data_IF_029171752571
#
_entry.id   IF_029171752571
#
_cell.length_a   1.000
_cell.length_b   1.000
_cell.length_c   1.000
_cell.angle_alpha   90.00
_cell.angle_beta   90.00
_cell.angle_gamma   90.00
#
_symmetry.space_group_name_H-M   'P 1'
#
loop_
_entity.id
_entity.type
_entity.pdbx_description
1 polymer ?
#
# COMPACT_ATOMS: atom_id res chain seq x y z
N UNK A 1 38.99 -17.78 7.03
CA UNK A 1 37.94 -18.39 6.84
C UNK A 1 37.02 -17.72 6.76
N UNK A 2 36.14 -17.01 5.31
CA UNK A 2 35.10 -16.10 5.41
C UNK A 2 34.00 -17.22 5.46
N UNK A 3 33.21 -16.81 6.16
CA UNK A 3 31.26 -17.33 5.72
C UNK A 3 30.67 -16.42 5.45
N UNK A 4 30.51 -16.31 4.12
CA UNK A 4 29.66 -15.10 3.43
C UNK A 4 28.07 -15.62 3.55
N UNK A 5 27.17 -14.72 4.44
CA UNK A 5 25.94 -14.93 4.40
C UNK A 5 25.10 -14.77 3.16
N UNK A 6 24.26 -15.55 2.52
CA UNK A 6 23.38 -15.53 1.48
C UNK A 6 22.55 -14.37 1.37
N UNK A 7 22.72 -13.63 0.57
CA UNK A 7 22.19 -12.87 -0.14
C UNK A 7 21.07 -13.36 -1.02
N UNK A 8 19.53 -13.06 -0.17
CA UNK A 8 18.50 -13.49 -0.83
C UNK A 8 18.16 -12.83 -2.26
N UNK A 9 18.67 -13.72 -3.64
CA UNK A 9 18.10 -12.51 -4.74
C UNK A 9 16.76 -12.95 -4.83
N UNK A 10 15.87 -11.99 -5.30
CA UNK A 10 14.35 -11.90 -5.56
C UNK A 10 14.40 -12.80 -6.76
N UNK A 11 14.75 -14.00 -6.89
CA UNK A 11 14.63 -14.97 -8.14
C UNK A 11 12.84 -14.43 -8.48
N UNK A 12 13.01 -13.79 -9.26
CA UNK A 12 12.09 -13.57 -10.94
C UNK A 12 11.07 -15.33 -10.78
N UNK A 13 9.95 -15.62 -10.02
CA UNK A 13 9.35 -16.46 -10.07
C UNK A 13 8.60 -16.93 -11.76
N UNK A 14 9.94 -17.37 -12.63
CA UNK A 14 9.58 -18.03 -13.51
C UNK A 14 9.21 -19.28 -13.07
N UNK A 15 8.58 -19.86 -12.77
CA UNK A 15 7.66 -21.55 -12.78
C UNK A 15 6.29 -21.13 -12.44
N UNK A 16 5.76 -21.61 -13.86
CA UNK A 16 4.13 -21.83 -13.58
C UNK A 16 3.96 -22.36 -12.51
N UNK A 17 3.38 -22.56 -11.52
CA UNK A 17 2.68 -23.55 -10.92
C UNK A 17 0.85 -22.70 -11.17
N UNK A 18 0.13 -23.07 -12.03
CA UNK A 18 -1.58 -22.79 -11.44
C UNK A 18 -1.50 -22.47 -10.08
N UNK A 19 -1.68 -21.14 -9.65
CA UNK A 19 -2.05 -20.91 -8.33
C UNK A 19 -3.81 -21.05 -8.14
N UNK A 20 -4.03 -22.40 -7.35
CA UNK A 20 -5.09 -22.64 -7.11
C UNK A 20 -5.61 -21.79 -6.10
N UNK A 21 -6.61 -20.70 -6.11
CA UNK A 21 -7.57 -19.43 -5.33
C UNK A 21 -8.45 -20.22 -4.47
N UNK A 22 -9.43 -20.63 -3.50
CA UNK A 22 -10.93 -20.45 -3.41
C UNK A 22 -11.64 -19.58 -3.87
N UNK A 23 -12.27 -20.18 -4.65
CA UNK A 23 -13.95 -19.34 -5.20
C UNK A 23 -13.90 -18.17 -4.77
N UNK A 24 -13.88 -18.08 -3.84
CA UNK A 24 -14.17 -16.80 -2.98
C UNK A 24 -13.58 -15.43 -3.02
N UNK A 25 -12.28 -16.17 -3.58
CA UNK A 25 -11.05 -15.28 -4.03
C UNK A 25 -10.93 -14.81 -5.00
N UNK A 26 -11.58 -15.19 -5.43
CA UNK A 26 -11.37 -15.46 -7.56
C UNK A 26 -12.52 -14.21 -7.97
N UNK A 27 -11.85 -13.22 -9.16
CA UNK A 27 -12.62 -12.19 -9.57
C UNK A 27 -12.46 -12.33 -10.90
N UNK A 28 -14.02 -11.81 -11.39
CA UNK A 28 -14.32 -11.72 -12.86
C UNK A 28 -14.17 -10.52 -13.83
N UNK A 29 -13.36 -10.59 -14.88
CA UNK A 29 -13.54 -9.28 -15.42
C UNK A 29 -14.70 -9.61 -16.29
N UNK A 30 -15.50 -8.52 -16.86
CA UNK A 30 -16.45 -8.19 -17.74
C UNK A 30 -15.92 -8.33 -19.23
N UNK A 31 -15.17 -8.11 -19.43
CA UNK A 31 -14.46 -6.74 -20.72
C UNK A 31 -13.53 -8.01 -21.19
N UNK A 32 -12.87 -8.58 -20.47
CA UNK A 32 -11.27 -10.00 -20.80
C UNK A 32 -12.33 -11.09 -20.55
N UNK A 33 -13.59 -10.82 -20.57
CA UNK A 33 -14.11 -12.48 -19.66
C UNK A 33 -13.57 -13.57 -19.13
N UNK A 34 -12.51 -13.05 -18.85
CA UNK A 34 -11.82 -13.99 -17.76
C UNK A 34 -11.66 -13.97 -16.38
N UNK A 35 -11.70 -14.87 -15.71
CA UNK A 35 -11.42 -14.82 -14.41
C UNK A 35 -9.76 -14.89 -13.80
N UNK A 36 -9.43 -13.86 -12.47
CA UNK A 36 -8.16 -13.53 -11.92
C UNK A 36 -8.30 -13.76 -10.72
N UNK A 37 -7.08 -14.59 -10.20
CA UNK A 37 -7.45 -14.49 -9.02
C UNK A 37 -6.60 -13.14 -8.18
N UNK A 38 -6.05 -13.05 -6.66
CA UNK A 38 -5.62 -11.86 -6.22
C UNK A 38 -4.08 -11.89 -6.18
N UNK A 39 -3.21 -12.41 -7.03
CA UNK A 39 -2.13 -12.63 -7.95
C UNK A 39 -2.37 -11.97 -9.16
N UNK A 40 -3.06 -12.16 -10.30
CA UNK A 40 -3.45 -11.99 -11.15
C UNK A 40 -3.93 -10.46 -11.41
N UNK A 41 -3.84 -9.65 -10.40
CA UNK A 41 -5.00 -8.19 -10.32
C UNK A 41 -3.53 -7.06 -10.40
N UNK A 42 -3.61 -5.61 -10.79
CA UNK A 42 -3.27 -5.05 -10.23
C UNK A 42 -3.66 -4.01 -9.17
N UNK A 43 -3.10 -3.83 -8.19
CA UNK A 43 -3.34 -3.10 -6.81
C UNK A 43 -2.96 -1.74 -6.78
N UNK A 44 -3.71 -0.88 -7.12
CA UNK A 44 -3.91 0.64 -6.77
C UNK A 44 -4.44 1.46 -5.27
N UNK A 45 -3.45 2.22 -4.98
CA UNK A 45 -3.81 2.58 -3.34
C UNK A 45 -4.82 3.46 -2.96
N UNK A 46 -6.05 3.62 -3.18
CA UNK A 46 -7.32 4.23 -2.87
C UNK A 46 -6.88 5.44 -1.62
N UNK A 47 -7.11 4.95 -0.44
CA UNK A 47 -6.61 5.89 0.69
C UNK A 47 -5.69 5.25 1.51
N UNK A 48 -5.14 5.75 2.66
CA UNK A 48 -4.08 5.75 3.57
C UNK A 48 -5.47 5.72 4.87
N UNK A 49 -5.17 5.54 5.83
CA UNK A 49 -5.65 5.17 7.42
C UNK A 49 -4.91 5.02 8.04
N UNK A 50 -5.77 5.37 9.92
CA UNK A 50 -5.23 4.64 10.98
C UNK A 50 -5.74 3.61 11.54
N UNK A 51 -5.54 2.26 11.63
CA UNK A 51 -6.49 1.48 12.48
C UNK A 51 -7.02 1.89 13.46
N UNK A 52 -6.59 2.54 14.22
CA UNK A 52 -6.62 3.00 15.65
C UNK A 52 -7.88 4.17 15.86
N UNK A 53 -7.84 4.95 14.77
CA UNK A 53 -8.76 6.28 15.14
C UNK A 53 -9.66 6.68 13.89
N UNK A 54 -9.27 5.53 12.76
CA UNK A 54 -10.36 5.24 11.23
C UNK A 54 -10.06 6.72 10.26
N UNK A 55 -9.09 7.40 10.90
CA UNK A 55 -8.80 8.80 10.18
C UNK A 55 -8.01 8.27 9.12
N UNK A 56 -8.53 9.33 7.73
CA UNK A 56 -7.99 8.94 6.84
C UNK A 56 -6.91 9.76 6.32
N UNK A 57 -5.62 9.76 5.84
CA UNK A 57 -4.53 10.87 5.33
C UNK A 57 -4.37 10.99 4.14
N UNK A 58 -4.34 11.88 3.30
CA UNK A 58 -3.80 12.14 2.53
C UNK A 58 -2.23 12.03 1.83
N UNK A 59 -2.05 11.18 0.75
CA UNK A 59 -0.81 10.67 0.34
C UNK A 59 0.33 11.48 -0.02
N UNK A 60 0.09 12.98 -0.02
CA UNK A 60 1.01 14.37 0.09
C UNK A 60 1.19 14.39 1.47
N UNK A 61 0.82 14.53 2.83
CA UNK A 61 0.65 14.34 3.97
C UNK A 61 2.01 13.01 4.46
N UNK A 62 1.93 12.01 3.98
CA UNK A 62 2.45 10.45 4.34
C UNK A 62 3.96 10.81 3.78
N UNK A 63 4.30 11.49 2.60
CA UNK A 63 5.28 11.99 2.14
C UNK A 63 6.12 12.75 2.94
N UNK A 64 5.21 14.11 3.47
CA UNK A 64 5.95 15.09 4.05
C UNK A 64 6.15 14.95 6.00
N UNK A 65 5.12 14.33 6.50
CA UNK A 65 4.71 14.58 7.98
C UNK A 65 4.99 13.81 8.64
N UNK A 66 4.80 12.30 8.12
CA UNK A 66 4.15 11.24 9.06
C UNK A 66 2.98 11.72 9.89
N UNK A 67 1.95 12.04 9.29
CA UNK A 67 0.57 11.35 9.54
C UNK A 67 0.35 12.00 10.93
N UNK A 68 -0.05 13.41 10.84
CA UNK A 68 -1.25 14.45 11.60
C UNK A 68 -2.18 14.01 12.13
N UNK A 69 -3.11 14.69 13.34
CA UNK A 69 -3.81 16.52 13.19
C UNK A 69 -3.40 17.27 15.11
N UNK A 70 -4.04 17.90 15.34
CA UNK A 70 -4.10 18.85 16.34
C UNK A 70 -5.68 19.34 16.81
N UNK A 71 -5.63 19.40 18.65
CA UNK A 71 -6.80 20.48 19.48
C UNK A 71 -6.13 20.67 20.34
N UNK A 72 -6.21 22.21 21.18
CA UNK A 72 -5.37 22.81 22.43
C UNK A 72 -6.66 22.76 23.53
N UNK A 73 -6.64 23.44 24.54
CA UNK A 73 -4.93 23.83 25.06
C UNK A 73 -4.46 23.05 27.57
N UNK A 74 -3.62 23.11 27.33
CA UNK A 74 -2.88 23.05 28.21
C UNK A 74 -2.74 22.16 29.55
N UNK A 75 -2.13 21.16 29.83
CA UNK A 75 -0.85 20.96 30.23
C UNK A 75 -0.03 20.29 29.48
N UNK A 76 1.52 19.96 30.37
CA UNK A 76 2.08 18.76 29.75
C UNK A 76 1.71 17.41 29.20
N UNK A 77 2.04 17.02 28.10
CA UNK A 77 0.89 15.58 28.13
C UNK A 77 2.18 14.84 27.86
N UNK A 78 2.15 13.79 28.29
CA UNK A 78 2.52 12.28 28.32
C UNK A 78 1.71 11.12 27.78
N UNK A 79 2.80 9.84 26.82
CA UNK A 79 2.10 9.05 26.05
C UNK A 79 1.91 8.01 27.36
N UNK A 80 0.83 7.16 27.56
CA UNK A 80 0.43 6.22 28.43
C UNK A 80 -0.02 5.28 27.92
N UNK A 81 0.23 3.46 28.11
CA UNK A 81 0.49 2.38 27.25
C UNK A 81 -0.85 1.98 28.72
N UNK A 82 -2.67 2.00 27.30
CA UNK A 82 -3.38 1.23 28.65
C UNK A 82 -3.21 -0.16 29.09
N UNK A 83 -2.18 -0.90 28.55
CA UNK A 83 -2.02 -2.46 28.71
C UNK A 83 -0.73 -2.87 29.62
N UNK A 84 0.27 -2.36 29.61
CA UNK A 84 1.35 -2.22 30.46
C UNK A 84 1.63 -1.11 31.43
N UNK A 85 0.92 -0.51 31.17
CA UNK A 85 1.06 1.10 32.19
C UNK A 85 2.40 1.94 32.03
N UNK A 86 3.19 2.04 30.60
CA UNK A 86 4.31 2.50 29.99
C UNK A 86 4.17 3.73 30.14
N UNK A 87 5.23 4.88 30.48
CA UNK A 87 4.49 6.21 30.20
C UNK A 87 5.88 6.75 29.81
N UNK A 88 5.60 8.23 28.78
CA UNK A 88 7.04 8.58 28.15
C UNK A 88 7.66 9.38 29.10
N UNK A 89 6.86 9.86 30.38
CA UNK A 89 7.50 10.16 31.78
C UNK A 89 9.18 9.43 32.29
N UNK A 90 8.78 8.12 31.83
CA UNK A 90 10.33 7.15 32.31
C UNK A 90 11.45 7.39 31.24
N UNK A 91 11.13 7.80 30.31
CA UNK A 91 12.47 8.24 29.10
C UNK A 91 12.56 10.01 28.99
N UNK A 92 11.81 10.49 30.19
CA UNK A 92 11.96 11.97 29.99
C UNK A 92 11.53 12.76 28.34
N UNK A 93 10.48 12.31 28.19
CA UNK A 93 10.07 12.66 27.27
C UNK A 93 8.30 13.08 27.28
N UNK A 94 8.53 14.78 27.13
CA UNK A 94 7.32 15.33 27.33
C UNK A 94 7.14 15.91 26.72
N UNK A 95 5.62 15.87 26.29
CA UNK A 95 5.31 16.84 25.08
C UNK A 95 4.47 18.26 25.75
N UNK A 96 4.65 19.37 24.79
CA UNK A 96 3.91 20.54 24.82
C UNK A 96 2.85 20.97 24.65
N UNK A 97 2.40 20.03 23.23
CA UNK A 97 1.48 19.64 22.73
C UNK A 97 0.71 18.91 22.54
N UNK A 98 -0.72 18.52 22.64
CA UNK A 98 -1.17 17.04 22.40
C UNK A 98 -0.81 16.57 21.03
N UNK A 99 -0.91 17.66 20.10
CA UNK A 99 -0.42 17.65 19.05
C UNK A 99 0.63 17.48 18.30
N UNK A 100 0.59 16.87 17.03
CA UNK A 100 1.99 16.55 16.21
C UNK A 100 3.16 16.16 16.56
N UNK A 101 2.46 15.07 18.03
CA UNK A 101 3.44 14.30 19.04
C UNK A 101 4.69 13.74 17.91
N UNK A 102 4.39 13.01 17.33
CA UNK A 102 6.01 12.57 16.14
C UNK A 102 6.33 13.55 15.65
N UNK A 103 5.92 15.11 15.36
CA UNK A 103 6.97 15.78 14.75
C UNK A 103 8.27 16.70 16.35
N UNK A 104 7.02 16.81 17.91
CA UNK A 104 7.85 17.23 18.58
C UNK A 104 9.02 15.75 19.38
N UNK A 105 8.73 14.46 19.12
CA UNK A 105 9.50 13.23 19.33
C UNK A 105 10.92 13.16 18.13
N UNK A 106 10.18 13.75 16.72
CA UNK A 106 11.51 13.98 16.00
C UNK A 106 12.67 14.49 16.19
N UNK A 107 12.33 15.58 17.14
CA UNK A 107 13.28 16.98 17.68
C UNK A 107 13.49 16.92 18.75
N UNK A 108 13.39 15.49 19.66
CA UNK A 108 13.19 15.60 21.00
C UNK A 108 14.25 14.12 21.35
N UNK A 109 15.23 13.92 21.87
CA UNK A 109 16.22 13.20 22.51
C UNK A 109 15.46 12.38 23.23
N UNK A 110 16.01 11.19 23.64
CA UNK A 110 15.23 10.13 24.98
C UNK A 110 16.22 11.73 26.21
N UNK A 111 15.78 11.43 27.30
CA UNK A 111 16.03 12.63 28.11
C UNK A 111 15.42 14.43 28.03
N UNK A 112 14.81 14.07 26.76
CA UNK A 112 13.92 15.46 26.25
C UNK A 112 15.22 16.60 25.93
N UNK A 113 16.51 16.26 25.62
CA UNK A 113 16.83 17.32 25.11
C UNK A 113 16.77 17.38 23.50
N UNK A 114 16.59 18.84 22.97
CA UNK A 114 15.95 18.83 21.16
C UNK A 114 17.66 18.65 20.46
N UNK A 115 16.96 17.30 19.77
CA UNK A 115 18.11 17.19 17.98
C UNK A 115 18.54 18.71 17.42
N UNK A 116 19.82 18.54 17.24
CA UNK A 116 20.39 19.88 16.39
C UNK A 116 19.44 18.97 14.88
N UNK A 117 19.16 20.20 14.32
CA UNK A 117 18.32 20.26 13.16
C UNK A 117 19.68 20.22 12.20
N UNK A 118 19.56 19.52 10.53
CA UNK A 118 20.51 19.98 9.50
C UNK A 118 20.62 21.09 9.12
N UNK A 119 19.33 22.21 9.48
CA UNK A 119 19.03 23.88 9.06
C UNK A 119 20.15 24.37 9.88
N UNK A 120 19.84 24.17 11.51
CA UNK A 120 20.06 24.98 12.75
C UNK A 120 21.73 24.48 12.30
N UNK A 121 22.04 23.53 12.09
CA UNK A 121 23.55 23.34 11.93
C UNK A 121 24.51 23.85 11.07
N UNK A 122 23.78 24.18 9.63
CA UNK A 122 24.26 25.31 8.75
C UNK A 122 24.56 26.52 9.44
N UNK A 123 22.83 26.83 9.83
CA UNK A 123 23.13 28.58 10.16
C UNK A 123 24.37 28.51 11.27
N UNK A 124 24.09 27.85 12.57
CA UNK A 124 25.31 27.90 13.25
C UNK A 124 26.96 28.12 12.35
N UNK A 125 27.02 27.36 11.53
CA UNK A 125 28.23 27.67 10.83
C UNK A 125 28.36 28.22 9.94
N UNK A 126 27.22 29.40 9.30
CA UNK A 126 27.21 30.49 8.68
C UNK A 126 27.55 31.47 9.50
N UNK A 127 26.94 31.48 10.57
CA UNK A 127 27.49 32.42 11.76
C UNK A 127 29.05 32.50 12.25
N UNK A 128 29.30 31.32 12.35
CA UNK A 128 30.84 30.81 12.83
C UNK A 128 31.44 29.77 12.07
N UNK A 129 31.93 30.82 10.79
CA UNK A 129 32.65 29.67 9.69
C UNK A 129 33.75 28.99 10.21
N UNK A 130 34.58 29.35 11.21
CA UNK A 130 35.50 28.86 12.12
C UNK A 130 35.51 28.03 13.22
N UNK A 131 34.58 27.79 13.64
CA UNK A 131 33.46 26.84 14.57
C UNK A 131 34.88 24.99 14.70
N UNK A 132 34.97 24.49 15.50
CA UNK A 132 35.63 23.11 15.49
C UNK A 132 33.95 22.35 14.92
N UNK A 133 34.93 21.21 14.04
CA UNK A 133 33.44 20.20 13.80
C UNK A 133 32.93 19.69 15.39
N UNK A 134 31.44 19.29 14.83
CA UNK A 134 30.94 18.50 15.51
C UNK A 134 31.56 17.49 16.37
N UNK A 135 31.41 17.07 17.74
CA UNK A 135 31.38 16.00 18.48
C UNK A 135 30.66 14.82 17.77
N UNK A 136 31.20 13.31 17.51
CA UNK A 136 30.67 12.09 16.99
C UNK A 136 29.24 11.80 17.81
N UNK A 137 29.40 12.22 19.35
CA UNK A 137 28.40 12.34 20.07
C UNK A 137 27.16 13.13 19.77
N UNK A 138 27.34 14.32 19.09
CA UNK A 138 26.07 15.03 19.14
C UNK A 138 25.63 14.82 17.67
N UNK A 139 26.31 14.06 16.52
CA UNK A 139 26.34 13.79 15.43
C UNK A 139 24.94 12.67 15.38
N UNK A 140 23.61 13.12 15.34
CA UNK A 140 22.16 12.09 15.14
C UNK A 140 22.52 11.44 13.70
N UNK A 141 22.27 9.99 13.90
CA UNK A 141 21.93 9.31 12.60
C UNK A 141 21.20 9.60 11.39
N UNK A 142 20.10 11.10 11.69
CA UNK A 142 19.15 11.69 10.40
C UNK A 142 19.91 12.26 10.27
N UNK A 143 20.77 13.55 11.25
CA UNK A 143 22.42 14.98 10.55
C UNK A 143 23.06 14.05 9.70
N UNK A 144 23.76 13.17 10.50
CA UNK A 144 25.03 11.92 9.65
C UNK A 144 24.16 12.08 8.53
N UNK A 145 23.17 11.04 8.08
CA UNK A 145 22.45 11.00 6.62
C UNK A 145 22.73 12.28 5.76
N UNK A 146 21.84 13.08 6.40
CA UNK A 146 21.69 14.64 5.60
C UNK A 146 23.37 15.15 5.49
N UNK A 147 24.00 14.84 5.86
CA UNK A 147 25.68 15.95 5.96
C UNK A 147 26.56 14.66 4.46
N UNK A 148 26.32 13.42 4.75
CA UNK A 148 26.58 12.47 3.55
C UNK A 148 25.71 12.63 2.30
N UNK A 149 24.59 12.35 2.64
CA UNK A 149 23.87 13.09 1.66
C UNK A 149 24.36 14.19 1.00
N UNK A 150 24.13 15.37 1.13
CA UNK A 150 24.45 16.74 1.04
C UNK A 150 26.16 16.62 0.06
N UNK A 151 27.11 16.15 0.58
CA UNK A 151 28.25 15.71 0.49
C UNK A 151 28.47 15.02 -1.15
N UNK A 152 28.09 13.80 -1.46
CA UNK A 152 27.96 13.34 -2.34
C UNK A 152 27.25 13.78 -3.57
N UNK A 153 26.13 14.59 -3.27
CA UNK A 153 25.16 15.27 -4.16
C UNK A 153 26.06 16.39 -4.73
N UNK A 154 26.75 17.30 -3.78
CA UNK A 154 27.62 18.14 -4.23
C UNK A 154 28.81 17.49 -5.34
N UNK A 155 29.12 16.53 -5.21
CA UNK A 155 30.56 15.89 -5.87
C UNK A 155 29.92 15.06 -7.38
N UNK A 156 28.57 14.61 -7.08
CA UNK A 156 27.53 14.45 -8.48
C UNK A 156 27.87 15.66 -9.00
N UNK A 157 27.04 17.07 -8.38
CA UNK A 157 26.87 18.11 -9.36
C UNK A 157 28.54 18.66 -10.13
N UNK A 158 29.22 18.19 -9.46
CA UNK A 158 30.65 18.91 -10.12
C UNK A 158 31.07 17.64 -11.07
N UNK A 159 30.83 16.37 -10.85
CA UNK A 159 31.41 15.49 -11.66
C UNK A 159 30.18 15.64 -13.08
N UNK A 160 29.01 16.04 -12.99
CA UNK A 160 28.92 16.27 -14.03
C UNK A 160 28.72 17.82 -15.15
N UNK A 161 29.23 18.68 -13.95
CA UNK A 161 29.74 20.28 -14.15
C UNK A 161 30.70 20.35 -15.31
N UNK A 162 31.67 18.91 -14.93
CA UNK A 162 32.98 18.84 -15.44
C UNK A 162 33.15 17.99 -17.10
N UNK A 163 31.68 17.13 -17.03
CA UNK A 163 31.20 16.54 -18.40
C UNK A 163 30.65 17.22 -19.61
N UNK A 164 30.25 18.21 -18.70
CA UNK A 164 29.32 19.03 -19.99
C UNK A 164 30.48 20.48 -20.10
N UNK A 165 31.74 20.68 -20.71
CA UNK A 165 32.53 21.24 -20.74
C UNK A 165 31.83 22.48 -21.73
N UNK A 166 31.79 23.94 -20.94
CA UNK A 166 30.81 25.02 -21.25
C UNK A 166 29.61 25.27 -21.30
N UNK A 167 29.38 26.08 -20.38
CA UNK A 167 27.82 26.96 -20.20
C UNK A 167 27.59 27.31 -19.10
N UNK A 168 27.30 28.15 -18.54
CA UNK A 168 27.22 28.81 -17.02
C UNK A 168 25.69 29.21 -17.42
N UNK A 169 24.88 28.33 -16.72
CA UNK A 169 23.40 28.90 -16.65
C UNK A 169 22.19 27.17 -16.89
N UNK A 170 23.09 26.11 -16.86
CA UNK A 170 22.23 25.23 -17.12
C UNK A 170 21.98 24.10 -15.90
N UNK A 171 22.54 24.14 -14.77
CA UNK A 171 22.69 23.31 -13.25
C UNK A 171 21.44 23.58 -12.53
N UNK A 172 20.15 24.17 -13.02
CA UNK A 172 19.10 23.91 -11.95
C UNK A 172 18.19 23.02 -13.03
N UNK A 173 18.53 21.81 -13.48
CA UNK A 173 17.54 21.04 -13.86
C UNK A 173 18.18 19.36 -13.64
N UNK A 174 17.42 19.34 -12.36
CA UNK A 174 17.04 18.22 -12.33
C UNK A 174 16.96 16.95 -13.24
N UNK A 175 16.99 16.26 -13.48
CA UNK A 175 16.76 14.42 -14.58
C UNK A 175 15.54 14.03 -13.53
N UNK A 176 14.75 14.74 -12.84
CA UNK A 176 13.44 14.14 -12.66
C UNK A 176 12.16 14.92 -13.16
N UNK A 177 12.35 15.71 -14.14
CA UNK A 177 10.99 16.62 -14.43
C UNK A 177 11.05 16.18 -16.15
N UNK A 178 9.57 15.91 -16.75
CA UNK A 178 8.90 15.48 -17.57
C UNK A 178 9.67 16.49 -18.94
N UNK A 179 9.91 17.62 -18.42
CA UNK A 179 10.48 18.44 -19.36
C UNK A 179 12.16 17.95 -20.30
N UNK A 180 12.89 17.33 -19.81
CA UNK A 180 14.07 16.89 -19.88
C UNK A 180 13.59 15.87 -21.20
N UNK A 181 12.80 15.07 -21.15
CA UNK A 181 12.34 13.83 -22.38
C UNK A 181 12.54 14.56 -23.53
N UNK A 182 11.65 15.88 -23.56
CA UNK A 182 11.34 16.39 -24.74
C UNK A 182 12.88 17.26 -25.24
N UNK A 183 13.70 17.63 -24.35
CA UNK A 183 14.95 18.08 -25.02
C UNK A 183 16.08 17.12 -25.39
N UNK A 184 16.34 16.10 -24.78
CA UNK A 184 16.56 14.84 -25.30
C UNK A 184 16.17 14.36 -26.96
N UNK A 185 14.38 14.49 -27.05
CA UNK A 185 13.99 14.62 -28.40
C UNK A 185 14.79 15.19 -28.54
N UNK A 186 14.66 16.67 -28.83
CA UNK A 186 15.10 17.56 -29.62
C UNK A 186 16.71 17.65 -29.62
N UNK A 187 17.64 17.19 -29.30
CA UNK A 187 18.95 16.87 -29.52
C UNK A 187 19.47 16.09 -30.46
N UNK A 188 18.35 14.86 -31.12
CA UNK A 188 18.37 13.89 -31.87
C UNK A 188 17.59 14.52 -33.01
N UNK A 189 17.30 15.58 -33.23
CA UNK A 189 16.52 16.25 -34.14
C UNK A 189 17.07 17.19 -34.75
N UNK A 190 18.26 17.70 -34.37
CA UNK A 190 18.85 19.43 -34.88
C UNK A 190 20.52 18.65 -35.06
N UNK A 191 20.88 18.86 -35.98
CA UNK A 191 22.07 19.45 -36.70
C UNK A 191 23.55 19.43 -36.27
N UNK A 192 24.29 18.41 -36.55
CA UNK A 192 25.76 18.45 -36.41
C UNK A 192 26.14 19.88 -36.00
N UNK A 193 27.52 19.18 -34.94
CA UNK A 193 28.74 19.84 -35.14
C UNK A 193 29.33 18.88 -34.06
N UNK A 194 30.15 18.43 -35.00
CA UNK A 194 31.96 17.51 -34.41
C UNK A 194 32.31 18.22 -33.25
N UNK A 195 32.23 17.81 -32.32
CA UNK A 195 33.85 18.24 -31.60
C UNK A 195 33.88 16.70 -30.37
N UNK A 196 35.05 16.37 -31.05
CA UNK A 196 35.55 15.22 -30.42
C UNK A 196 35.33 15.16 -28.77
N UNK A 197 34.52 14.61 -28.31
CA UNK A 197 33.67 14.30 -26.51
C UNK A 197 34.93 13.48 -26.38
N UNK A 198 36.14 14.18 -25.95
CA UNK A 198 36.78 13.50 -25.01
C UNK A 198 35.98 12.86 -23.76
N UNK A 199 36.02 11.35 -23.64
CA UNK A 199 35.39 11.03 -22.53
C UNK A 199 36.21 11.39 -21.14
N UNK A 200 35.76 12.41 -20.27
CA UNK A 200 36.62 13.02 -19.22
C UNK A 200 36.25 11.53 -18.22
N UNK A 201 37.70 10.94 -17.74
CA UNK A 201 38.14 9.51 -17.06
C UNK A 201 36.38 10.45 -15.62
N UNK A 202 35.80 9.04 -15.28
CA UNK A 202 35.00 9.04 -14.01
C UNK A 202 35.84 9.94 -13.17
N UNK A 203 35.12 11.43 -12.43
CA UNK A 203 36.17 11.70 -11.90
C UNK A 203 36.16 10.57 -10.30
N UNK A 204 36.93 10.34 -9.43
CA UNK A 204 37.13 9.73 -8.31
C UNK A 204 36.23 10.25 -7.24
N UNK A 205 35.04 10.17 -6.90
CA UNK A 205 34.40 10.85 -5.95
C UNK A 205 35.46 10.49 -4.49
N UNK A 206 35.78 11.66 -4.11
CA UNK A 206 36.11 12.31 -2.68
C UNK A 206 35.61 10.93 -1.57
N UNK A 207 35.93 10.41 -0.73
CA UNK A 207 35.00 9.65 0.45
C UNK A 207 35.08 11.25 1.73
N UNK A 208 34.02 10.62 2.65
CA UNK A 208 34.34 11.67 3.69
C UNK A 208 34.83 11.50 4.71
N UNK A 209 36.09 12.60 5.23
CA UNK A 209 36.87 12.31 6.23
C UNK A 209 36.72 12.83 7.16
N UNK A 210 35.43 14.00 7.66
CA UNK A 210 35.44 14.37 8.76
C UNK A 210 33.48 14.59 9.29
N UNK A 211 33.34 15.15 10.40
CA UNK A 211 32.02 15.12 10.89
C UNK A 211 31.17 16.30 9.90
N UNK A 212 31.38 16.96 9.76
CA UNK A 212 30.82 17.57 8.69
C UNK A 212 30.70 16.95 7.21
N UNK A 213 31.55 16.38 6.57
CA UNK A 213 31.56 15.62 5.43
C UNK A 213 29.94 14.17 6.04
N UNK A 214 29.62 14.03 7.30
CA UNK A 214 29.04 13.09 7.57
C UNK A 214 29.84 11.66 8.41
N UNK A 215 31.03 11.99 8.18
CA UNK A 215 31.87 10.52 8.88
C UNK A 215 31.57 10.68 10.37
N UNK A 216 31.06 9.34 11.08
CA UNK A 216 31.17 9.33 12.67
C UNK A 216 32.12 7.75 12.65
N UNK A 217 32.99 7.74 13.34
CA UNK A 217 33.91 6.57 13.82
C UNK A 217 32.61 5.44 14.53
N UNK A 218 33.14 4.25 14.38
CA UNK A 218 32.12 3.40 15.30
C UNK A 218 33.08 3.15 16.61
N UNK A 219 32.60 3.79 17.68
CA UNK A 219 32.95 3.55 19.17
C UNK A 219 32.72 2.13 18.94
N UNK A 220 33.82 1.12 19.47
CA UNK A 220 33.89 -0.37 19.68
C UNK A 220 33.97 -0.44 21.38
N UNK A 221 34.33 0.40 22.44
CA UNK A 221 33.96 0.38 23.71
C UNK A 221 33.13 0.04 24.31
N UNK A 222 32.36 -1.56 24.32
CA UNK A 222 31.33 -1.22 24.71
C UNK A 222 30.92 -1.66 26.71
N UNK A 223 32.55 -1.25 27.13
CA UNK A 223 32.34 -1.61 28.74
C UNK A 223 31.66 -0.70 29.48
N UNK A 224 31.05 0.53 29.10
CA UNK A 224 30.04 1.02 29.65
C UNK A 224 28.50 0.51 29.60
N UNK A 225 28.13 0.02 28.23
CA UNK A 225 27.26 -1.01 27.99
C UNK A 225 26.99 -2.30 29.26
N UNK A 226 28.51 -2.84 28.98
CA UNK A 226 28.20 -3.96 30.05
C UNK A 226 27.84 -3.75 31.51
N UNK A 227 28.76 -2.79 31.83
CA UNK A 227 28.41 -1.80 33.32
C UNK A 227 26.97 -1.71 33.57
N UNK A 228 26.22 -0.91 32.90
CA UNK A 228 24.80 -0.94 32.55
C UNK A 228 24.06 -2.30 32.47
N UNK A 229 24.58 -3.01 31.85
CA UNK A 229 23.39 -4.49 31.81
C UNK A 229 23.63 -5.22 33.18
N UNK A 230 25.22 -5.29 33.62
CA UNK A 230 25.80 -5.95 34.99
C UNK A 230 24.99 -5.33 36.27
N UNK A 231 24.64 -3.77 36.40
CA UNK A 231 24.14 -3.15 37.45
C UNK A 231 22.38 -3.44 36.99
N UNK A 232 22.09 -3.93 35.87
CA UNK A 232 20.46 -4.05 35.30
C UNK A 232 19.77 -5.18 35.78
N UNK A 233 18.36 -4.76 35.94
CA UNK A 233 17.57 -6.45 35.98
C UNK A 233 17.21 -6.85 34.53
N UNK A 234 16.43 -8.32 34.55
CA UNK A 234 16.06 -8.60 33.32
C UNK A 234 14.70 -7.53 32.82
N UNK A 235 14.11 -7.02 33.88
CA UNK A 235 13.20 -6.44 32.96
C UNK A 235 13.32 -4.65 32.89
N UNK A 236 14.82 -4.59 32.63
CA UNK A 236 15.68 -3.67 32.05
C UNK A 236 16.10 -3.58 30.86
N UNK A 237 16.24 -4.71 29.79
CA UNK A 237 16.74 -5.19 28.97
C UNK A 237 15.52 -5.09 27.93
N UNK A 238 15.77 -5.48 26.49
CA UNK A 238 14.97 -5.06 26.03
C UNK A 238 15.07 -6.09 24.60
N UNK A 239 13.81 -6.67 24.59
CA UNK A 239 13.61 -8.04 23.82
C UNK A 239 13.63 -7.92 22.39
N UNK A 240 14.11 -8.79 21.81
CA UNK A 240 14.27 -9.04 20.18
C UNK A 240 12.98 -8.35 19.61
N UNK A 241 11.95 -8.58 19.88
CA UNK A 241 10.83 -8.11 18.78
C UNK A 241 10.74 -6.69 18.95
N UNK A 242 11.19 -5.77 20.39
CA UNK A 242 10.69 -4.33 20.78
C UNK A 242 11.97 -3.69 20.15
N UNK A 243 13.45 -4.53 19.74
CA UNK A 243 14.62 -4.00 19.17
C UNK A 243 14.22 -3.30 17.25
N UNK A 244 13.78 -4.83 16.84
CA UNK A 244 13.48 -5.23 15.91
C UNK A 244 12.15 -4.14 14.98
N UNK A 245 11.31 -3.76 16.43
CA UNK A 245 10.38 -2.84 16.04
C UNK A 245 10.26 -1.03 15.94
N UNK A 246 11.63 -1.18 16.31
CA UNK A 246 12.26 0.63 16.55
C UNK A 246 12.96 0.71 14.99
N UNK A 247 13.33 1.57 14.54
CA UNK A 247 13.52 2.17 13.09
C UNK A 247 15.26 1.97 13.29
N UNK A 248 16.00 1.26 12.26
CA UNK A 248 16.96 0.84 12.15
C UNK A 248 18.13 2.30 12.32
N UNK A 249 17.93 3.73 12.39
CA UNK A 249 18.35 4.73 12.54
C UNK A 249 18.20 5.07 14.52
N UNK A 250 17.80 4.55 15.34
CA UNK A 250 17.81 4.58 16.82
C UNK A 250 19.15 3.57 16.93
N UNK A 251 19.92 4.43 17.37
CA UNK A 251 21.59 3.32 18.16
C UNK A 251 21.63 2.42 18.80
N UNK A 252 22.51 1.91 19.58
CA UNK A 252 22.56 0.53 20.56
C UNK A 252 21.49 0.90 21.30
N UNK A 253 20.77 -0.14 21.06
CA UNK A 253 19.08 -0.31 22.15
C UNK A 253 19.25 -1.52 23.01
N UNK A 254 20.44 -0.67 24.34
CA UNK A 254 20.68 -2.24 25.27
C UNK A 254 19.98 -2.31 26.44
N UNK A 255 18.74 -0.96 26.56
CA UNK A 255 18.03 -1.01 27.65
C UNK A 255 16.94 -0.10 27.07
N UNK A 256 15.56 -0.44 28.21
CA UNK A 256 14.28 0.08 27.74
C UNK A 256 13.85 1.70 27.79
N UNK A 257 15.35 2.64 28.83
CA UNK A 257 15.50 3.56 28.60
C UNK A 257 16.00 3.99 26.94
N UNK A 258 16.48 3.58 26.09
CA UNK A 258 16.76 3.85 25.16
C UNK A 258 15.56 3.66 24.07
N UNK A 259 14.55 3.17 24.29
CA UNK A 259 12.93 2.74 23.25
C UNK A 259 12.38 3.89 23.35
N UNK A 260 11.91 4.23 22.03
CA UNK A 260 11.12 5.29 21.72
C UNK A 260 9.89 4.54 21.27
N UNK A 261 8.76 5.81 22.13
CA UNK A 261 7.32 5.28 20.90
C UNK A 261 7.40 5.28 19.55
N UNK A 262 6.84 4.14 18.96
CA UNK A 262 7.53 4.10 17.51
C UNK A 262 5.09 4.59 16.88
N UNK A 263 4.93 5.52 16.05
CA UNK A 263 3.83 5.72 15.52
C UNK A 263 3.11 4.52 15.06
N UNK A 264 1.94 4.12 14.95
CA UNK A 264 1.08 3.64 14.60
C UNK A 264 1.43 3.41 12.83
N UNK A 265 1.42 2.39 12.25
CA UNK A 265 1.49 1.71 11.07
C UNK A 265 0.16 2.05 10.81
N UNK A 266 -0.11 2.98 9.19
CA UNK A 266 -1.13 2.94 8.38
C UNK A 266 -1.27 1.87 7.74
N UNK A 267 -2.72 1.57 7.22
CA UNK A 267 -3.58 0.42 6.56
C UNK A 267 -4.20 1.44 5.22
N UNK A 268 -3.83 0.54 4.72
CA UNK A 268 -4.51 1.30 2.94
C UNK A 268 -5.77 0.38 2.20
N UNK A 269 -6.65 1.15 1.74
CA UNK A 269 -8.01 1.07 0.76
C UNK A 269 -7.47 0.62 -0.57
N UNK A 270 -7.48 -0.61 -1.01
CA UNK A 270 -7.08 -0.91 -2.23
C UNK A 270 -8.02 -1.40 -3.38
N UNK A 271 -7.58 -0.65 -4.49
CA UNK A 271 -8.58 -1.00 -5.88
C UNK A 271 -8.14 -2.26 -6.42
N UNK A 272 -8.80 -2.98 -7.19
CA UNK A 272 -8.17 -4.30 -8.02
C UNK A 272 -8.75 -3.87 -9.81
N UNK A 273 -7.98 -3.91 -10.45
CA UNK A 273 -7.49 -3.66 -11.52
C UNK A 273 -7.35 -4.77 -12.74
N UNK A 274 -7.78 -5.58 -13.85
CA UNK A 274 -7.48 -6.21 -14.42
C UNK A 274 -6.15 -6.12 -14.98
N UNK A 275 -4.94 -6.87 -15.56
CA UNK A 275 -3.70 -6.32 -15.71
C UNK A 275 -3.70 -6.12 -17.57
N UNK A 276 -5.24 -6.54 -18.11
CA UNK A 276 -4.63 -6.79 -19.33
C UNK A 276 -6.04 -5.53 -20.13
N UNK A 277 -6.87 -5.24 -19.42
CA UNK A 277 -7.60 -4.26 -19.91
C UNK A 277 -8.04 -2.69 -19.21
N UNK A 278 -7.31 -3.08 -18.34
CA UNK A 278 -7.19 -1.90 -17.16
C UNK A 278 -8.65 -1.75 -16.65
N UNK A 279 -9.81 -2.59 -16.71
CA UNK A 279 -11.15 -2.55 -16.05
C UNK A 279 -10.85 -2.92 -14.44
N UNK A 280 -11.70 -2.09 -13.95
CA UNK A 280 -11.78 -2.29 -12.11
C UNK A 280 -12.98 -3.30 -12.16
N UNK A 281 -12.37 -3.95 -10.99
CA UNK A 281 -12.92 -5.30 -10.55
C UNK A 281 -13.10 -4.83 -9.52
N UNK A 282 -12.70 -4.19 -8.91
CA UNK A 282 -13.36 -4.11 -7.33
C UNK A 282 -12.48 -3.00 -6.70
N UNK A 283 -13.56 -2.00 -6.12
CA UNK A 283 -13.42 -0.89 -5.90
C UNK A 283 -14.07 -0.63 -4.29
N UNK A 284 -13.36 -0.73 -3.41
CA UNK A 284 -13.98 -0.02 -1.98
C UNK A 284 -14.54 1.35 -2.19
N UNK A 285 -15.13 1.68 -1.25
CA UNK A 285 -15.43 3.12 -0.80
C UNK A 285 -13.79 3.92 -0.15
N UNK A 286 -13.94 4.87 -0.95
CA UNK A 286 -12.67 5.88 -0.61
C UNK A 286 -12.96 5.95 1.32
N UNK A 287 -14.03 6.45 1.82
CA UNK A 287 -14.70 6.73 3.02
C UNK A 287 -14.22 5.23 3.90
N UNK A 288 -13.25 5.51 5.02
CA UNK A 288 -12.69 4.55 5.84
C UNK A 288 -14.01 3.46 6.67
N UNK A 289 -14.53 4.07 7.57
CA UNK A 289 -15.59 3.73 7.72
C UNK A 289 -16.58 2.72 7.11
N UNK A 290 -16.89 2.84 5.68
CA UNK A 290 -17.23 2.11 4.95
C UNK A 290 -17.13 0.66 4.77
N UNK A 291 -17.76 -0.06 4.57
CA UNK A 291 -17.69 -1.69 3.99
C UNK A 291 -17.84 -1.94 3.13
N UNK A 292 -18.65 -0.99 2.30
CA UNK A 292 -19.08 -0.96 1.04
C UNK A 292 -18.21 -0.72 -0.12
N UNK A 293 -18.72 -1.44 -1.10
CA UNK A 293 -17.88 -1.77 -2.46
C UNK A 293 -18.57 -0.78 -3.36
N UNK A 294 -17.94 -0.11 -3.97
CA UNK A 294 -18.95 0.66 -4.94
C UNK A 294 -18.62 -0.08 -6.42
N UNK A 295 -18.08 -1.04 -6.51
CA UNK A 295 -17.63 -2.05 -8.25
C UNK A 295 -16.95 -3.27 -6.81
N UNK A 296 -18.09 -4.53 -7.03
CA UNK A 296 -17.19 -5.72 -6.37
C UNK A 296 -17.77 -6.65 -7.53
N UNK A 297 -16.93 -7.19 -8.82
CA UNK A 297 -17.34 -8.25 -9.79
C UNK A 297 -16.58 -9.54 -9.03
N UNK A 298 -17.12 -10.05 -8.02
CA UNK A 298 -16.64 -11.43 -7.58
C UNK A 298 -16.78 -12.42 -8.40
N UNK A 299 -16.24 -13.60 -8.80
CA UNK A 299 -17.06 -14.87 -9.74
C UNK A 299 -18.16 -15.68 -8.67
N UNK A 300 -19.08 -15.29 -9.48
CA UNK A 300 -20.16 -16.63 -9.68
C UNK A 300 -20.46 -17.16 -10.36
N UNK A 301 -20.85 -18.34 -10.42
CA UNK A 301 -21.53 -19.53 -10.78
C UNK A 301 -22.65 -19.45 -10.61
N UNK A 302 -23.89 -19.48 -11.66
CA UNK A 302 -25.14 -19.95 -11.97
C UNK A 302 -25.50 -21.15 -12.23
N UNK A 303 -25.82 -21.78 -11.36
CA UNK A 303 -26.50 -23.65 -11.47
C UNK A 303 -27.63 -23.04 -11.85
N UNK A 304 -28.46 -23.49 -13.53
CA UNK A 304 -29.42 -23.34 -14.07
C UNK A 304 -30.17 -25.09 -14.15
N UNK A 305 -31.35 -25.08 -13.78
CA UNK A 305 -32.22 -26.45 -13.18
C UNK A 305 -33.35 -26.08 -14.20
N UNK A 306 -33.23 -27.40 -15.36
CA UNK A 306 -34.45 -27.58 -16.02
C UNK A 306 -35.07 -28.69 -15.55
N UNK A 307 -36.28 -28.61 -15.78
CA UNK A 307 -37.13 -30.04 -15.43
C UNK A 307 -37.78 -30.48 -16.54
N UNK A 308 -37.77 -31.31 -17.18
CA UNK A 308 -38.38 -31.56 -18.72
C UNK A 308 -39.30 -32.69 -18.38
N UNK A 309 -39.87 -32.91 -17.29
CA UNK A 309 -40.97 -33.79 -16.85
C UNK A 309 -42.18 -33.02 -16.28
N UNK A 310 -43.37 -33.55 -16.80
CA UNK A 310 -44.71 -32.69 -16.62
C UNK A 310 -45.33 -32.83 -14.96
N UNK A 311 -44.31 -33.18 -14.19
CA UNK A 311 -44.56 -33.47 -12.79
C UNK A 311 -43.48 -32.25 -11.43
N UNK A 312 -43.46 -31.96 -10.99
CA UNK A 312 -43.02 -31.49 -9.76
C UNK A 312 -41.95 -31.79 -9.22
N UNK A 313 -40.46 -31.54 -9.40
CA UNK A 313 -39.28 -32.34 -9.57
C UNK A 313 -38.89 -32.13 -8.03
N UNK A 314 -38.34 -32.48 -6.54
CA UNK A 314 -37.69 -32.06 -5.25
C UNK A 314 -36.65 -32.79 -5.74
N UNK A 315 -35.92 -31.88 -5.82
CA UNK A 315 -33.82 -31.72 -5.92
C UNK A 315 -33.35 -31.87 -4.91
N UNK A 316 -32.35 -32.48 -4.42
CA UNK A 316 -31.74 -32.55 -3.04
C UNK A 316 -30.43 -32.70 -3.99
N UNK A 317 -29.38 -31.58 -3.40
CA UNK A 317 -27.77 -31.03 -3.57
C UNK A 317 -27.34 -31.65 -2.60
N UNK A 318 -26.51 -32.67 -2.81
CA UNK A 318 -25.49 -33.53 -2.26
C UNK A 318 -24.24 -33.39 -2.34
N UNK A 319 -23.13 -33.36 -1.73
CA UNK A 319 -21.89 -32.61 -1.82
C UNK A 319 -20.56 -33.25 -0.75
N UNK A 320 -20.09 -34.28 -0.71
CA UNK A 320 -19.40 -34.22 0.17
C UNK A 320 -18.52 -33.15 0.89
N UNK A 321 -18.68 -33.36 1.69
CA UNK A 321 -17.88 -31.93 2.86
C UNK A 321 -16.30 -31.47 2.30
N UNK A 322 -15.95 -32.30 1.31
CA UNK A 322 -13.94 -31.97 0.52
C UNK A 322 -14.96 -32.54 -0.96
N UNK A 323 -14.83 -31.80 -1.91
CA UNK A 323 -15.09 -32.33 -3.36
C UNK A 323 -13.78 -33.59 -3.18
N UNK A 324 -13.80 -34.41 -4.18
CA UNK A 324 -12.78 -35.26 -4.55
C UNK A 324 -12.22 -35.03 -5.71
N UNK A 325 -10.59 -35.29 -5.23
CA UNK A 325 -10.13 -35.23 -6.72
C UNK A 325 -8.30 -34.14 -6.22
N UNK A 326 -8.05 -34.22 -7.25
CA UNK A 326 -6.43 -33.56 -6.76
C UNK A 326 -6.12 -31.85 -5.63
N UNK A 327 -7.36 -31.47 -5.95
CA UNK A 327 -7.56 -30.43 -4.91
C UNK A 327 -8.79 -30.36 -4.62
N UNK A 328 -8.97 -30.90 -2.80
CA UNK A 328 -9.98 -30.74 -2.07
C UNK A 328 -10.52 -29.42 -1.88
N UNK A 329 -12.03 -29.52 -2.27
CA UNK A 329 -12.07 -28.04 -1.93
C UNK A 329 -13.41 -27.77 -0.58
N UNK A 330 -13.67 -26.95 0.79
CA UNK A 330 -14.59 -27.16 0.90
C UNK A 330 -16.28 -26.76 0.51
N UNK A 331 -17.01 -27.44 0.52
CA UNK A 331 -18.61 -27.13 -0.06
C UNK A 331 -19.53 -26.83 0.95
N UNK A 332 -20.12 -25.57 0.70
CA UNK A 332 -21.42 -25.78 1.71
C UNK A 332 -22.78 -24.97 0.95
N UNK A 333 -23.30 -25.63 1.43
CA UNK A 333 -25.03 -25.88 0.45
C UNK A 333 -25.71 -25.12 1.10
N UNK A 334 -26.08 -24.00 1.37
CA UNK A 334 -26.80 -23.52 2.26
C UNK A 334 -28.24 -23.41 2.22
N UNK A 335 -28.68 -23.87 0.92
CA UNK A 335 -30.20 -24.49 0.54
C UNK A 335 -29.96 -25.69 -0.36
N UNK A 336 -29.82 -27.03 0.38
CA UNK A 336 -29.62 -27.79 -0.46
C UNK A 336 -30.81 -28.99 -1.23
N UNK A 337 -31.85 -28.70 -0.27
CA UNK A 337 -33.26 -28.56 -1.00
C UNK A 337 -33.97 -27.84 -1.67
N UNK A 338 -34.67 -27.88 -3.07
CA UNK A 338 -35.17 -26.84 -3.82
C UNK A 338 -36.76 -28.18 -3.96
N UNK A 339 -37.43 -27.27 -4.86
CA UNK A 339 -38.36 -27.85 -5.79
C UNK A 339 -38.81 -26.96 -7.31
N UNK A 340 -38.41 -28.26 -8.29
CA UNK A 340 -38.88 -27.09 -9.55
C UNK A 340 -40.04 -27.88 -10.30
N UNK A 341 -40.21 -27.04 -10.84
CA UNK A 341 -42.32 -27.09 -11.26
C UNK A 341 -41.89 -27.86 -12.05
N UNK A 342 -43.48 -28.57 -12.66
CA UNK A 342 -43.58 -29.30 -13.80
C UNK A 342 -43.56 -28.59 -14.85
N UNK A 343 -42.78 -29.03 -15.88
CA UNK A 343 -43.12 -28.58 -17.18
C UNK A 343 -44.36 -28.62 -17.85
N UNK A 344 -44.96 -27.07 -17.81
CA UNK A 344 -46.58 -27.56 -18.84
C UNK A 344 -46.32 -26.52 -19.97
N UNK A 345 -44.92 -26.79 -20.23
CA UNK A 345 -45.00 -26.28 -21.62
C UNK A 345 -44.54 -27.46 -23.09
N UNK A 346 -45.47 -28.31 -23.13
CA UNK A 346 -45.73 -28.74 -24.54
C UNK A 346 -46.66 -28.44 -25.34
N UNK A 347 -48.14 -28.32 -24.17
CA UNK A 347 -49.35 -27.67 -24.65
C UNK A 347 -49.52 -25.98 -25.29
N UNK A 348 -48.92 -25.26 -24.66
CA UNK A 348 -48.49 -24.04 -24.54
C UNK A 348 -47.71 -23.56 -25.83
N UNK A 349 -46.62 -24.23 -26.00
CA UNK A 349 -45.89 -23.95 -26.98
C UNK A 349 -46.48 -24.42 -28.71
N UNK A 350 -47.43 -25.72 -28.50
CA UNK A 350 -48.09 -26.31 -29.66
C UNK A 350 -48.98 -25.43 -29.61
N UNK A 351 -49.70 -24.76 -28.84
CA UNK A 351 -51.17 -23.89 -28.77
C UNK A 351 -50.83 -22.80 -29.50
N UNK A 352 -49.43 -21.84 -29.09
CA UNK A 352 -48.95 -20.95 -30.02
C UNK A 352 -48.51 -20.87 -30.69
N UNK A 353 -48.19 -22.26 -31.43
CA UNK A 353 -48.06 -22.31 -33.16
C UNK A 353 -49.50 -22.81 -33.93
N UNK A 354 -50.66 -23.00 -33.25
CA UNK A 354 -51.75 -22.83 -33.84
C UNK A 354 -52.49 -21.62 -33.72
N UNK A 355 -52.29 -20.85 -33.05
CA UNK A 355 -52.64 -18.94 -32.97
C UNK A 355 -51.76 -18.05 -33.96
N UNK A 356 -51.11 -18.52 -34.68
CA UNK A 356 -50.68 -17.57 -35.55
C UNK A 356 -51.46 -17.52 -37.47
N UNK A 357 -52.21 -16.54 -37.00
CA UNK A 357 -53.00 -16.64 -38.23
C UNK A 357 -51.81 -16.57 -39.57
N UNK A 358 -52.54 -16.83 -40.60
CA UNK A 358 -51.35 -17.18 -42.26
C UNK A 358 -51.81 -15.74 -42.50
N UNK A 359 -52.36 -14.67 -41.78
CA UNK A 359 -52.61 -13.62 -42.48
C UNK A 359 -51.62 -12.26 -42.65
N UNK A 360 -50.77 -12.84 -42.04
CA UNK A 360 -49.61 -11.94 -42.37
C UNK A 360 -47.85 -12.75 -42.72
N UNK A 361 -48.33 -13.86 -44.07
CA UNK A 361 -47.12 -13.92 -45.16
C UNK A 361 -47.67 -13.37 -45.63
N UNK A 362 -47.32 -12.36 -46.56
CA UNK A 362 -46.76 -11.57 -47.63
C UNK A 362 -46.40 -10.24 -47.66
N UNK A 363 -45.56 -9.74 -47.82
CA UNK A 363 -44.53 -8.62 -48.25
C UNK A 363 -42.67 -9.01 -47.83
N UNK A 364 -42.78 -9.20 -49.37
CA UNK A 364 -40.84 -9.71 -48.74
C UNK A 364 -40.37 -7.95 -49.16
N UNK A 365 -39.32 -7.38 -48.67
CA UNK A 365 -38.09 -7.42 -48.76
C UNK A 365 -37.11 -6.94 -47.60
N UNK A 366 -35.67 -7.50 -47.87
CA UNK A 366 -34.56 -7.51 -46.99
C UNK A 366 -34.70 -6.44 -46.38
N UNK A 367 -33.35 -6.64 -45.13
CA UNK A 367 -31.74 -6.52 -44.97
C UNK A 367 -31.23 -7.03 -43.55
N UNK A 368 -30.13 -7.82 -43.94
CA UNK A 368 -29.40 -8.59 -42.55
C UNK A 368 -29.05 -7.73 -41.75
N UNK A 369 -29.58 -7.60 -40.29
CA UNK A 369 -29.45 -6.45 -39.24
C UNK A 369 -29.25 -7.47 -37.71
N UNK A 370 -28.34 -7.83 -37.32
CA UNK A 370 -28.32 -8.83 -36.33
C UNK A 370 -28.53 -7.73 -35.02
N UNK A 371 -29.68 -7.69 -34.34
CA UNK A 371 -30.00 -6.95 -32.97
C UNK A 371 -28.61 -7.42 -31.99
N UNK A 372 -27.07 -7.09 -31.95
CA UNK A 372 -26.24 -7.23 -30.65
C UNK A 372 -27.42 -6.80 -29.89
N UNK A 373 -28.08 -7.38 -28.42
CA UNK A 373 -28.72 -6.65 -27.27
C UNK A 373 -27.57 -7.26 -25.98
N UNK A 374 -26.56 -6.31 -25.64
CA UNK A 374 -26.02 -6.60 -24.76
C UNK A 374 -26.74 -7.21 -23.30
N UNK A 375 -26.36 -8.25 -22.73
CA UNK A 375 -27.20 -8.63 -21.32
C UNK A 375 -26.75 -8.22 -20.24
N UNK A 376 -26.65 -6.98 -20.11
CA UNK A 376 -26.22 -6.28 -19.18
C UNK A 376 -27.52 -5.46 -18.57
N UNK A 377 -28.21 -4.94 -20.06
CA UNK A 377 -29.40 -4.36 -20.37
C UNK A 377 -30.93 -4.90 -19.15
N UNK A 378 -30.73 -6.24 -19.88
CA UNK A 378 -31.93 -6.90 -18.92
C UNK A 378 -31.99 -6.89 -17.87
N UNK A 379 -31.28 -6.41 -16.94
CA UNK A 379 -30.86 -6.92 -15.19
C UNK A 379 -31.65 -5.95 -14.27
N UNK A 380 -32.23 -4.50 -15.04
CA UNK A 380 -32.52 -3.60 -14.27
C UNK A 380 -34.21 -3.76 -14.14
N UNK A 381 -34.97 -3.83 -14.79
CA UNK A 381 -36.09 -4.42 -14.34
C UNK A 381 -36.95 -5.04 -13.68
N UNK A 382 -36.21 -6.02 -12.89
CA UNK A 382 -36.27 -6.91 -11.92
C UNK A 382 -36.84 -6.73 -10.43
N UNK A 383 -36.13 -6.02 -10.38
CA UNK A 383 -35.82 -5.75 -8.61
C UNK A 383 -37.04 -4.15 -7.99
N UNK A 384 -37.83 -4.48 -7.82
CA UNK A 384 -38.82 -4.13 -7.06
C UNK A 384 -38.21 -4.33 -5.76
N UNK A 385 -37.91 -3.67 -4.72
CA UNK A 385 -37.27 -3.92 -3.52
C UNK A 385 -38.98 -4.22 -2.60
N UNK A 386 -38.86 -5.15 -2.26
CA UNK A 386 -40.55 -5.32 -1.40
C UNK A 386 -40.26 -4.71 0.07
N UNK A 387 -40.44 -3.75 0.77
CA UNK A 387 -40.79 -3.20 1.89
C UNK A 387 -41.35 -3.79 2.80
N UNK A 388 -40.90 -4.60 3.84
CA UNK A 388 -41.85 -5.49 4.73
C UNK A 388 -42.11 -4.09 5.45
N UNK A 389 -43.71 -3.32 5.70
CA UNK A 389 -43.91 -2.97 7.07
C UNK A 389 -44.43 -4.09 8.01
N UNK A 390 -44.14 -3.72 9.70
CA UNK A 390 -44.09 -4.76 10.31
C UNK A 390 -45.28 -5.37 11.21
N UNK A 391 -44.40 -6.33 12.50
CA UNK A 391 -45.84 -6.70 13.24
C UNK A 391 -44.71 -6.29 14.82
N UNK A 392 -45.50 -5.23 15.06
CA UNK A 392 -45.03 -4.93 16.82
C UNK A 392 -45.43 -6.12 17.47
N UNK A 393 -44.90 -6.32 18.30
CA UNK A 393 -44.67 -7.57 19.96
C UNK A 393 -44.31 -6.48 20.90
N UNK A 394 -45.74 -5.37 21.35
CA UNK A 394 -45.75 -5.51 23.02
C UNK A 394 -45.19 -6.45 23.92
N UNK A 395 -44.43 -6.28 24.60
CA UNK A 395 -44.34 -6.59 26.28
C UNK A 395 -43.54 -5.80 26.70
N UNK A 396 -43.70 -5.03 27.73
CA UNK A 396 -43.11 -4.26 29.41
C UNK A 396 -43.93 -4.90 29.96
N UNK A 397 -43.86 -4.96 31.56
CA UNK A 397 -42.37 -4.35 32.18
C UNK A 397 -41.11 -5.26 32.35
#
# INVERSE_FOLDING_TARGET
MASAAPYTYIQSAESGEDGLYPLEHLMYCGDCQQIRCQRCVNEEIVTYYCPSCLFEVPSSNIKSEGNRRSVIPTTKYVLTCTYCHWSSSEIDIRFEKSSGLYSQLVKIRNGGQHKLSPREYRDRRKEDRDAPPLLDAELDADLQFAHLKSFYQTQLADANSAATGSLPGLGDLGFSSPGTLSRIMSLYTGGSLGGKRSMTKSTIMREALTTDDGLKLAQLDESAAVDKLLGSTWYDSVSTDQRDAQPPSTGSLGSQDDLRPIPTLLRTKRSKRCPVCRHIITKPDAKVTSTRYRINLTAQFILTFKNPIFEEVKVTLGTPPRTPGRFPSKVTVLCPQFTIGANTDMWEDALKDDYKDPSKRHTMAGSSGVPTTDPATAWLDGLKWAKSEGEDVDDSP
#
